data_IF_568784390035
#
_entry.id   IF_568784390035
#
_cell.length_a   1.000
_cell.length_b   1.000
_cell.length_c   1.000
_cell.angle_alpha   90.00
_cell.angle_beta   90.00
_cell.angle_gamma   90.00
#
_symmetry.space_group_name_H-M   'P 1'
#
loop_
_entity.id
_entity.type
_entity.pdbx_description
1 polymer ?
#
# COMPACT_ATOMS: atom_id res chain seq x y z
N UNK A 1 33.69 24.30 -16.73
CA UNK A 1 32.19 24.70 -17.48
C UNK A 1 31.60 23.18 -16.94
N UNK A 2 31.99 22.06 -17.69
CA UNK A 2 31.50 21.02 -17.61
C UNK A 2 30.86 20.60 -16.00
N UNK A 3 31.67 20.66 -14.95
CA UNK A 3 31.15 20.45 -13.36
C UNK A 3 30.09 21.41 -12.72
N UNK A 4 29.51 22.56 -13.61
CA UNK A 4 28.17 23.17 -12.98
C UNK A 4 26.80 22.70 -13.81
N UNK A 5 27.35 21.80 -14.71
CA UNK A 5 26.31 21.36 -15.77
C UNK A 5 25.48 20.10 -14.82
N UNK A 6 26.46 19.50 -14.20
CA UNK A 6 25.71 18.38 -13.27
C UNK A 6 24.94 18.97 -12.13
N UNK A 7 25.03 19.86 -11.28
CA UNK A 7 24.20 20.44 -10.67
C UNK A 7 23.33 21.08 -10.37
N UNK A 8 22.93 21.37 -11.64
CA UNK A 8 21.35 21.53 -12.31
C UNK A 8 20.78 20.57 -13.25
N UNK A 9 20.81 19.01 -13.01
CA UNK A 9 19.58 18.16 -13.17
C UNK A 9 18.72 18.46 -11.58
N UNK A 10 18.14 18.96 -11.74
CA UNK A 10 16.91 19.16 -10.86
C UNK A 10 16.31 17.97 -10.72
N UNK A 11 16.61 17.17 -9.60
CA UNK A 11 16.46 16.17 -9.03
C UNK A 11 15.10 16.24 -8.96
N UNK A 12 14.07 15.85 -9.56
CA UNK A 12 12.73 15.62 -9.70
C UNK A 12 12.52 15.51 -8.15
N UNK A 13 11.20 16.59 -7.75
CA UNK A 13 10.56 16.78 -6.58
C UNK A 13 10.23 14.75 -6.33
N UNK A 14 11.06 14.40 -4.84
CA UNK A 14 10.99 12.86 -4.91
C UNK A 14 9.63 12.70 -4.40
N UNK A 15 8.33 11.58 -4.75
CA UNK A 15 7.47 11.53 -4.37
C UNK A 15 7.12 10.92 -3.18
N UNK A 16 6.24 11.16 -1.92
CA UNK A 16 6.22 9.93 -1.02
C UNK A 16 5.86 8.04 -1.15
N UNK A 17 5.12 8.32 -2.82
CA UNK A 17 5.03 7.30 -3.24
C UNK A 17 6.46 6.30 -3.96
N UNK A 18 7.09 7.52 -4.37
CA UNK A 18 8.58 6.67 -4.69
C UNK A 18 9.31 6.17 -3.25
N UNK A 19 9.57 7.07 -2.29
CA UNK A 19 10.00 6.50 -1.03
C UNK A 19 9.08 5.51 -0.25
N UNK A 20 7.84 5.18 -0.79
CA UNK A 20 7.21 3.94 -0.30
C UNK A 20 7.92 2.67 -1.02
N UNK A 21 7.66 3.00 -2.14
CA UNK A 21 8.22 1.71 -2.98
C UNK A 21 9.71 1.67 -2.53
N UNK A 22 11.18 2.57 -2.59
CA UNK A 22 12.06 2.43 -2.23
C UNK A 22 11.99 1.62 -0.85
N UNK A 23 11.23 1.98 0.16
CA UNK A 23 11.22 1.36 1.85
C UNK A 23 10.90 -0.03 1.41
N UNK A 24 10.44 -0.28 0.39
CA UNK A 24 9.36 -1.92 0.24
C UNK A 24 10.88 -2.24 -0.47
N UNK A 25 11.16 -2.11 -1.50
CA UNK A 25 12.63 -2.62 -1.82
C UNK A 25 14.24 -3.00 -1.22
N UNK A 26 13.78 -2.32 -0.33
CA UNK A 26 14.81 -1.85 1.09
C UNK A 26 14.89 -3.19 1.87
N UNK A 27 13.33 -3.93 1.56
CA UNK A 27 12.82 -4.18 2.75
C UNK A 27 12.56 -6.12 2.19
N UNK A 28 13.04 -5.97 1.01
CA UNK A 28 12.46 -7.22 0.01
C UNK A 28 11.63 -7.97 -0.50
N UNK A 29 10.71 -6.75 -0.24
CA UNK A 29 9.03 -6.52 -0.92
C UNK A 29 9.12 -7.36 -2.04
N UNK A 30 8.55 -8.58 -2.61
CA UNK A 30 8.71 -8.93 -4.03
C UNK A 30 6.83 -8.23 -4.98
N UNK A 31 6.27 -9.00 -3.85
CA UNK A 31 4.43 -8.87 -4.13
C UNK A 31 3.52 -7.69 -3.66
N UNK A 32 2.84 -7.31 -4.29
CA UNK A 32 1.55 -6.23 -3.90
C UNK A 32 0.45 -6.87 -4.98
N UNK A 33 -0.66 -7.14 -4.15
CA UNK A 33 -1.81 -7.78 -4.67
C UNK A 33 -2.70 -6.46 -3.89
N UNK A 34 -3.84 -6.05 -4.58
CA UNK A 34 -4.83 -5.21 -4.65
C UNK A 34 -6.01 -5.00 -5.68
N UNK A 35 -6.67 -4.09 -4.85
CA UNK A 35 -7.57 -3.20 -6.31
C UNK A 35 -6.98 -1.99 -6.37
N UNK A 36 -6.59 -1.56 -7.40
CA UNK A 36 -5.50 0.14 -7.40
C UNK A 36 -6.83 1.36 -7.86
N UNK A 37 -7.24 1.92 -7.09
CA UNK A 37 -8.24 3.31 -7.47
C UNK A 37 -8.19 4.37 -7.13
N UNK A 38 -8.34 5.69 -7.21
CA UNK A 38 -8.06 6.61 -6.34
C UNK A 38 -8.00 6.76 -4.82
N UNK A 39 -7.23 6.81 -3.96
CA UNK A 39 -6.53 7.30 -3.96
C UNK A 39 -4.71 7.01 -4.15
N UNK A 40 -4.60 5.85 -4.53
CA UNK A 40 -3.08 4.97 -4.20
C UNK A 40 -3.19 4.39 -5.87
N UNK A 41 -3.08 4.84 -7.04
CA UNK A 41 -2.73 4.61 -7.97
C UNK A 41 -1.05 4.80 -8.51
N UNK A 42 -0.91 5.88 -7.39
CA UNK A 42 0.80 6.49 -7.74
C UNK A 42 1.56 5.41 -6.86
N UNK A 43 1.18 5.11 -6.14
CA UNK A 43 1.86 4.01 -5.06
C UNK A 43 1.94 2.92 -5.91
N UNK A 44 0.97 2.45 -6.20
CA UNK A 44 1.53 1.36 -7.41
C UNK A 44 2.11 1.25 -8.47
N UNK A 45 2.18 2.51 -9.06
CA UNK A 45 2.44 2.97 -9.94
C UNK A 45 4.05 3.03 -10.02
N UNK A 46 4.66 3.55 -8.77
CA UNK A 46 6.15 3.44 -7.74
C UNK A 46 6.48 1.97 -7.28
N UNK A 47 6.29 1.39 -7.01
CA UNK A 47 5.90 0.32 -6.83
C UNK A 47 6.71 -1.08 -7.98
N UNK A 48 5.48 -0.65 -8.96
CA UNK A 48 5.85 -1.18 -9.85
C UNK A 48 6.99 -0.71 -11.14
N UNK A 49 7.21 0.84 -10.84
CA UNK A 49 8.45 0.91 -11.53
C UNK A 49 9.56 0.30 -10.51
N UNK A 50 9.68 0.33 -9.11
CA UNK A 50 10.15 0.03 -8.46
C UNK A 50 11.00 -1.64 -8.42
N UNK A 51 10.49 -2.25 -9.50
CA UNK A 51 9.95 -3.40 -9.76
C UNK A 51 9.54 -5.09 -8.58
N UNK A 52 8.49 -4.23 -8.17
CA UNK A 52 7.43 -4.89 -7.17
C UNK A 52 6.41 -5.68 -8.22
N UNK A 53 6.20 -6.72 -8.50
CA UNK A 53 5.16 -7.84 -8.79
C UNK A 53 3.87 -7.17 -8.38
N UNK A 54 3.23 -6.46 -9.14
CA UNK A 54 1.40 -5.83 -8.82
C UNK A 54 1.06 -6.88 -9.51
N UNK A 55 -0.11 -7.38 -8.31
CA UNK A 55 -1.29 -8.47 -8.87
C UNK A 55 -2.26 -7.84 -8.74
N UNK A 56 -3.06 -7.75 -9.50
CA UNK A 56 -4.46 -6.78 -9.74
C UNK A 56 -6.17 -8.16 -9.77
N UNK A 57 -6.42 -7.69 -8.43
CA UNK A 57 -7.49 -8.90 -7.70
C UNK A 57 -9.03 -8.22 -8.11
N UNK A 58 -10.23 -9.09 -8.04
CA UNK A 58 -11.24 -8.95 -8.30
C UNK A 58 -11.82 -8.51 -7.07
N UNK A 59 -11.49 -8.74 -5.59
CA UNK A 59 -11.78 -8.25 -4.02
C UNK A 59 -10.90 -8.08 -3.61
N UNK A 60 -11.02 -7.11 -2.77
CA UNK A 60 -9.98 -6.88 -1.34
C UNK A 60 -9.74 -8.02 -0.34
N UNK A 61 -10.32 -8.77 -0.13
CA UNK A 61 -10.59 -9.60 0.82
C UNK A 61 -9.73 -10.56 0.34
N UNK A 62 -9.85 -10.83 -1.08
CA UNK A 62 -9.04 -11.92 -1.53
C UNK A 62 -7.22 -11.42 -1.78
N UNK A 63 -7.13 -10.38 -2.21
CA UNK A 63 -5.95 -9.39 -2.57
C UNK A 63 -5.16 -9.28 -0.79
N UNK A 64 -5.79 -9.62 0.25
CA UNK A 64 -5.44 -9.71 1.30
C UNK A 64 -4.70 -10.72 2.16
N UNK A 65 -5.69 -11.75 1.54
CA UNK A 65 -5.68 -13.33 1.65
C UNK A 65 -4.29 -13.62 0.84
N UNK A 66 -4.42 -13.49 -0.10
CA UNK A 66 -3.07 -13.74 -1.15
C UNK A 66 -1.59 -12.96 -0.81
N UNK A 67 -1.88 -12.11 -0.47
CA UNK A 67 -0.53 -10.94 0.10
C UNK A 67 0.24 -11.58 1.83
N UNK A 68 -1.10 -11.84 2.79
CA UNK A 68 -0.70 -12.87 3.98
C UNK A 68 -0.28 -14.43 3.27
N UNK A 69 -0.62 -14.95 2.54
CA UNK A 69 -0.27 -16.34 2.38
C UNK A 69 1.12 -15.94 1.43
N UNK A 70 1.77 -15.23 0.72
CA UNK A 70 2.92 -15.26 0.71
C UNK A 70 3.71 -14.56 2.20
N UNK A 71 3.57 -14.36 2.64
CA UNK A 71 4.14 -14.04 3.93
C UNK A 71 4.31 -15.15 4.51
N UNK A 72 3.20 -15.97 5.21
CA UNK A 72 3.50 -17.41 5.26
C UNK A 72 4.41 -18.30 4.66
N UNK A 73 4.53 -18.31 3.44
CA UNK A 73 5.14 -19.07 2.56
C UNK A 73 6.72 -18.83 2.59
N UNK A 74 6.55 -17.57 2.67
CA UNK A 74 8.09 -16.96 2.27
C UNK A 74 8.92 -16.42 3.66
N UNK A 75 8.49 -15.96 4.65
CA UNK A 75 8.88 -15.02 5.70
C UNK A 75 9.25 -14.09 5.42
N UNK A 76 8.98 -13.55 4.20
CA UNK A 76 8.49 -12.19 3.66
C UNK A 76 7.45 -11.34 3.50
N UNK A 77 6.61 -10.29 4.19
CA UNK A 77 5.96 -9.94 3.73
C UNK A 77 5.01 -9.46 2.42
N UNK A 78 4.36 -9.60 2.12
CA UNK A 78 4.03 -8.86 0.52
C UNK A 78 2.96 -7.82 1.32
N UNK A 79 2.44 -6.85 0.27
CA UNK A 79 1.70 -5.93 0.01
C UNK A 79 0.25 -6.22 0.01
N UNK A 80 -0.79 -5.79 0.47
CA UNK A 80 -2.01 -5.98 0.28
C UNK A 80 -2.69 -4.03 0.47
N UNK A 81 -2.64 -3.92 -1.18
CA UNK A 81 -2.80 -2.66 -1.54
C UNK A 81 -4.25 -2.68 -1.98
N UNK A 82 -5.40 -1.21 -0.87
CA UNK A 82 -6.57 -1.21 -1.20
C UNK A 82 -6.85 0.46 -1.40
N UNK A 83 -8.23 0.75 -1.95
CA UNK A 83 -8.48 1.88 -1.51
C UNK A 83 -9.04 2.62 -0.61
N UNK A 84 -9.41 4.10 -0.21
CA UNK A 84 -10.03 4.43 1.21
C UNK A 84 -11.40 3.91 1.02
N UNK A 85 -11.91 3.82 2.94
CA UNK A 85 -13.45 3.25 2.66
C UNK A 85 -13.52 2.06 2.19
N UNK A 86 -14.87 2.49 1.74
CA UNK A 86 -14.83 0.64 1.07
C UNK A 86 -13.34 -0.73 0.80
N UNK A 87 -12.92 -0.27 0.18
CA UNK A 87 -11.30 -0.84 -0.21
C UNK A 87 -10.96 -1.17 0.95
N UNK A 88 -10.71 -0.93 2.01
CA UNK A 88 -10.30 -1.00 3.62
C UNK A 88 -10.81 -2.12 4.27
N UNK A 89 -12.22 -1.39 4.60
CA UNK A 89 -13.30 -1.73 5.13
C UNK A 89 -13.69 -3.77 4.21
N UNK A 90 -13.57 -3.80 3.44
CA UNK A 90 -13.85 -5.24 2.51
C UNK A 90 -12.69 -6.01 2.10
N UNK A 91 -11.08 -5.47 3.10
CA UNK A 91 -9.98 -5.86 3.49
C UNK A 91 -10.28 -6.82 4.88
N UNK A 92 -10.62 -6.18 5.25
CA UNK A 92 -11.67 -6.38 6.94
C UNK A 92 -11.06 -7.89 7.33
N UNK A 93 -11.50 -8.91 6.73
CA UNK A 93 -11.52 -10.28 6.95
C UNK A 93 -10.11 -10.91 6.59
N UNK A 94 -9.64 -10.06 5.62
CA UNK A 94 -8.35 -10.90 5.18
C UNK A 94 -6.96 -10.56 6.58
N UNK A 95 -7.50 -9.02 6.61
CA UNK A 95 -6.75 -8.57 8.16
C UNK A 95 -6.78 -9.47 9.22
N UNK A 96 -8.07 -9.80 9.57
CA UNK A 96 -8.43 -10.14 10.99
C UNK A 96 -7.86 -11.74 10.66
N UNK A 97 -7.91 -12.75 9.59
CA UNK A 97 -7.15 -13.69 9.10
C UNK A 97 -5.80 -13.84 9.05
N UNK A 98 -5.16 -12.68 8.81
CA UNK A 98 -3.55 -12.88 9.42
C UNK A 98 -3.07 -12.23 10.95
N UNK A 99 -3.96 -11.55 11.12
CA UNK A 99 -3.54 -11.00 13.10
C UNK A 99 -4.06 -12.36 13.53
N UNK A 100 -4.58 -13.09 12.58
CA UNK A 100 -5.28 -14.32 13.88
C UNK A 100 -3.74 -15.60 13.99
N UNK A 101 -3.44 -15.81 12.36
CA UNK A 101 -2.73 -16.21 12.19
C UNK A 101 -1.01 -15.51 12.47
N UNK A 102 -0.72 -14.75 12.50
CA UNK A 102 0.29 -14.39 12.98
C UNK A 102 1.19 -14.46 11.51
N UNK A 103 0.30 -14.01 10.37
CA UNK A 103 0.43 -14.48 8.83
C UNK A 103 1.35 -12.91 8.89
N UNK A 104 2.70 -12.68 8.12
CA UNK A 104 3.08 -10.80 7.82
C UNK A 104 2.69 -10.78 6.87
N UNK A 105 2.31 -9.56 6.89
CA UNK A 105 1.86 -9.13 5.73
C UNK A 105 1.39 -7.42 5.86
N UNK A 106 1.72 -6.51 5.03
CA UNK A 106 2.04 -5.04 5.07
C UNK A 106 0.26 -4.88 4.25
N UNK A 107 -0.37 -3.77 4.99
CA UNK A 107 -1.41 -3.50 4.36
C UNK A 107 -1.74 -1.48 4.30
N UNK A 108 -2.03 -1.71 3.10
CA UNK A 108 -1.98 -0.19 2.49
C UNK A 108 -3.32 0.19 2.37
N UNK A 109 -3.88 1.24 2.83
CA UNK A 109 -5.19 2.01 2.37
C UNK A 109 -5.03 3.42 2.39
N UNK A 110 -5.30 3.50 1.07
CA UNK A 110 -5.88 5.20 0.57
C UNK A 110 -6.53 5.35 1.70
N UNK A 111 -5.99 7.74 1.82
CA UNK A 111 -7.39 8.10 2.21
C UNK A 111 -7.15 9.72 1.89
N UNK A 112 -8.42 10.15 2.59
CA UNK A 112 -8.44 11.07 1.33
C UNK A 112 -7.31 12.22 1.62
N UNK A 113 -7.52 13.30 1.58
CA UNK A 113 -6.63 14.33 1.33
C UNK A 113 -6.71 14.96 2.91
N UNK A 114 -5.76 15.38 3.59
CA UNK A 114 -5.42 15.69 5.02
C UNK A 114 -6.17 17.23 5.33
N UNK A 115 -6.55 18.09 4.42
CA UNK A 115 -7.38 18.92 3.88
C UNK A 115 -8.73 19.22 3.76
N UNK A 116 -9.28 17.64 3.83
CA UNK A 116 -10.49 17.32 3.48
C UNK A 116 -10.64 16.56 4.57
N UNK A 117 -9.94 16.38 5.82
CA UNK A 117 -10.65 14.88 6.77
C UNK A 117 -11.61 16.15 7.55
N UNK A 118 -12.57 14.78 7.81
CA UNK A 118 -13.67 15.69 8.56
C UNK A 118 -14.98 16.43 7.75
N UNK A 119 -15.05 16.27 6.61
CA UNK A 119 -15.37 17.28 5.85
C UNK A 119 -16.47 16.19 4.78
N UNK A 120 -16.51 14.75 5.06
CA UNK A 120 -17.24 14.37 4.08
C UNK A 120 -16.87 14.19 2.62
N UNK A 121 -15.38 13.49 2.78
CA UNK A 121 -14.81 14.18 1.20
C UNK A 121 -14.95 12.29 0.95
N UNK A 122 -14.50 12.33 -0.63
CA UNK A 122 -15.04 10.95 -1.12
C UNK A 122 -13.90 9.76 -0.64
N UNK A 123 -14.97 8.66 -0.38
CA UNK A 123 -14.63 7.85 0.26
C UNK A 123 -13.87 7.97 1.57
N UNK A 124 -14.01 8.89 2.19
CA UNK A 124 -13.43 8.87 3.55
C UNK A 124 -13.94 7.72 4.53
N UNK A 125 -13.51 7.45 5.40
CA UNK A 125 -13.51 6.79 6.43
C UNK A 125 -12.59 6.55 7.56
N UNK A 126 -13.43 6.47 8.95
CA UNK A 126 -12.25 6.62 10.24
C UNK A 126 -11.19 5.30 10.18
N UNK A 127 -10.27 4.97 9.19
CA UNK A 127 -9.70 3.60 9.05
C UNK A 127 -8.82 3.67 9.63
N UNK A 128 -8.01 3.56 10.55
CA UNK A 128 -7.24 4.01 11.44
C UNK A 128 -8.22 3.22 12.97
N UNK A 129 -9.28 3.95 13.55
CA UNK A 129 -10.16 3.55 14.39
C UNK A 129 -10.39 2.15 14.15
N UNK A 130 -11.07 1.62 13.30
CA UNK A 130 -11.35 0.65 12.83
C UNK A 130 -10.67 -0.47 12.89
N UNK A 131 -9.30 -0.31 12.25
CA UNK A 131 -8.11 -1.23 12.37
C UNK A 131 -7.29 -1.36 13.80
N UNK A 132 -7.62 -0.53 14.27
CA UNK A 132 -6.81 -0.57 15.69
C UNK A 132 -7.07 -2.10 16.62
N UNK A 133 -8.92 -2.50 16.45
CA UNK A 133 -8.89 -3.80 17.00
C UNK A 133 -8.88 -4.83 16.43
N UNK A 134 -8.74 -5.00 15.12
CA UNK A 134 -8.41 -5.96 14.32
C UNK A 134 -6.74 -5.99 14.78
N UNK A 135 -5.96 -5.23 14.42
CA UNK A 135 -4.40 -5.26 14.48
C UNK A 135 -3.80 -5.46 16.20
N UNK A 136 -3.25 -6.27 16.64
CA UNK A 136 -2.52 -5.84 17.97
C UNK A 136 -1.40 -4.64 18.07
#
# INVERSE_FOLDING_TARGET
LIRVYMSEMIMAEVTGAQLIAEAFKSQNVEYMFGIVGVPIIEVAMAAQAAGIKYVGMGNEQAACYAASAIGYLTGWPAVCLVVSGPGLIHALGGIANANMNCWPVIVIGGSSDRNQETTGAFQEFPQVGLIRNVWL
#
